data_IF_570257212754
#
_entry.id   IF_570257212754
#
_cell.length_a   1.000
_cell.length_b   1.000
_cell.length_c   1.000
_cell.angle_alpha   90.00
_cell.angle_beta   90.00
_cell.angle_gamma   90.00
#
_symmetry.space_group_name_H-M   'P 1'
#
loop_
_entity.id
_entity.type
_entity.pdbx_description
1 polymer ?
#
# COMPACT_ATOMS: atom_id res chain seq x y z
N UNK A 1 3.44 8.51 -20.02
CA UNK A 1 3.55 7.68 -19.13
C UNK A 1 4.15 8.18 -17.84
N UNK A 2 2.49 8.52 -16.62
CA UNK A 2 3.29 8.86 -15.43
C UNK A 2 4.35 7.87 -15.14
N UNK A 3 5.38 8.29 -14.05
CA UNK A 3 6.36 7.52 -13.72
C UNK A 3 5.55 7.38 -12.22
N UNK A 4 4.66 6.16 -11.93
CA UNK A 4 4.38 5.90 -10.53
C UNK A 4 5.69 5.36 -9.54
N UNK A 5 5.64 5.95 -8.44
CA UNK A 5 6.46 5.85 -7.61
C UNK A 5 6.09 4.92 -6.08
N UNK A 6 6.20 4.58 -5.46
CA UNK A 6 5.97 4.14 -3.97
C UNK A 6 6.65 4.79 -3.44
N UNK A 7 5.70 5.49 -2.66
CA UNK A 7 6.05 6.35 -1.41
C UNK A 7 5.61 5.60 -0.15
N UNK A 8 7.04 5.30 0.50
CA UNK A 8 6.70 4.31 1.69
C UNK A 8 6.41 5.04 3.35
N UNK A 9 6.46 6.40 3.10
CA UNK A 9 6.23 6.89 3.94
C UNK A 9 4.47 7.16 4.37
N UNK A 10 3.43 7.40 3.04
CA UNK A 10 2.74 7.34 3.00
C UNK A 10 1.87 6.06 2.63
N UNK A 11 2.34 5.18 2.68
CA UNK A 11 2.39 3.60 2.94
C UNK A 11 2.74 3.42 4.44
N UNK A 12 3.77 3.53 5.11
CA UNK A 12 3.49 3.56 6.61
C UNK A 12 2.30 4.04 7.16
N UNK A 13 1.59 5.14 6.55
CA UNK A 13 0.22 5.66 7.21
C UNK A 13 -0.66 5.02 7.15
N UNK A 14 -1.29 4.95 6.11
CA UNK A 14 -2.08 4.04 5.24
C UNK A 14 -2.01 2.49 6.16
N UNK A 15 -1.06 2.41 6.81
CA UNK A 15 -0.66 0.76 6.59
C UNK A 15 -0.31 0.37 8.28
N UNK A 16 -0.35 0.82 8.49
CA UNK A 16 0.48 1.68 10.10
C UNK A 16 0.51 -0.09 10.85
N UNK A 17 -0.52 -0.96 10.46
CA UNK A 17 -1.05 -2.47 11.66
C UNK A 17 0.63 -3.43 10.73
N UNK A 18 1.38 -2.76 9.79
CA UNK A 18 2.39 -3.70 9.59
C UNK A 18 3.68 -2.96 10.07
N UNK A 19 3.90 -2.57 11.46
CA UNK A 19 4.54 -1.82 12.24
C UNK A 19 6.09 -3.05 11.73
N UNK A 20 5.82 -4.47 12.01
CA UNK A 20 7.33 -5.06 11.56
C UNK A 20 7.78 -4.67 10.33
N UNK A 21 7.50 -4.49 9.49
CA UNK A 21 8.01 -4.05 7.79
C UNK A 21 8.27 -2.67 7.89
N UNK A 22 7.59 -2.10 8.54
CA UNK A 22 8.42 -0.20 8.86
C UNK A 22 9.16 -0.30 9.30
N UNK A 23 9.57 -1.11 10.51
CA UNK A 23 10.73 -0.95 11.36
C UNK A 23 11.68 -1.53 10.38
N UNK A 24 12.03 -2.53 9.58
CA UNK A 24 12.43 -2.76 9.00
C UNK A 24 12.67 -1.21 7.54
N UNK A 25 12.16 -1.17 7.00
CA UNK A 25 12.19 -0.25 6.15
C UNK A 25 13.20 1.46 6.82
N UNK A 26 12.39 1.47 8.42
CA UNK A 26 13.07 3.04 9.02
C UNK A 26 14.89 2.61 9.10
N UNK A 27 15.03 1.26 9.38
CA UNK A 27 15.97 0.59 9.69
C UNK A 27 16.83 0.69 8.45
N UNK A 28 16.86 0.18 7.68
CA UNK A 28 17.63 0.23 6.19
C UNK A 28 17.74 2.14 5.89
N UNK A 29 16.49 3.14 6.23
CA UNK A 29 16.97 4.18 5.92
C UNK A 29 17.50 5.19 7.03
N UNK A 30 17.87 4.65 8.22
CA UNK A 30 18.84 5.70 8.89
C UNK A 30 20.28 5.48 8.47
N UNK A 31 20.05 7.17 9.15
CA UNK A 31 21.48 8.05 9.05
C UNK A 31 22.48 6.85 9.28
N UNK A 32 23.94 6.77 8.82
CA UNK A 32 24.79 6.44 9.00
C UNK A 32 25.87 7.09 10.27
N UNK A 33 25.27 8.25 10.50
CA UNK A 33 26.17 9.34 11.30
C UNK A 33 26.15 8.34 12.85
N UNK A 34 27.66 8.48 13.43
CA UNK A 34 27.53 7.90 14.82
C UNK A 34 28.01 6.28 14.33
N UNK A 35 27.71 5.77 13.23
CA UNK A 35 28.18 4.73 13.11
C UNK A 35 29.94 4.45 13.20
N UNK A 36 30.96 3.65 13.75
CA UNK A 36 31.97 3.07 13.90
C UNK A 36 32.77 3.15 12.90
N UNK A 37 31.82 2.39 11.87
CA UNK A 37 32.59 1.84 10.33
C UNK A 37 32.63 3.21 9.24
N UNK A 38 31.46 4.05 9.39
CA UNK A 38 31.23 5.35 8.64
C UNK A 38 32.36 5.31 7.45
N UNK A 39 33.90 5.49 8.51
CA UNK A 39 34.86 5.66 7.47
C UNK A 39 34.97 4.89 6.24
N UNK A 40 34.74 3.73 6.66
CA UNK A 40 35.15 2.99 5.30
C UNK A 40 34.34 2.61 4.48
N UNK A 41 32.93 3.41 5.08
CA UNK A 41 31.61 3.36 4.03
C UNK A 41 31.93 4.37 3.32
N UNK A 42 32.67 5.19 3.97
CA UNK A 42 32.49 6.78 2.94
C UNK A 42 33.80 6.47 1.71
N UNK A 43 34.86 5.58 2.20
CA UNK A 43 36.12 5.34 1.06
C UNK A 43 35.50 4.84 0.29
N UNK A 44 34.72 4.02 0.15
CA UNK A 44 33.88 3.07 -0.55
C UNK A 44 33.00 3.89 -1.61
N UNK A 45 32.23 4.62 -1.17
CA UNK A 45 31.00 5.89 -1.61
C UNK A 45 31.69 6.46 -2.39
N UNK A 46 33.03 7.22 -2.22
CA UNK A 46 33.67 8.38 -2.49
C UNK A 46 34.24 7.80 -3.72
N UNK A 47 34.93 6.42 -3.79
CA UNK A 47 34.85 5.51 -5.51
C UNK A 47 34.29 5.36 -6.34
N UNK A 48 32.44 5.06 -5.91
CA UNK A 48 31.95 4.56 -6.36
C UNK A 48 31.28 6.03 -7.37
N UNK A 49 31.28 7.17 -6.37
CA UNK A 49 30.84 8.37 -7.25
C UNK A 49 31.73 9.17 -8.32
N UNK A 50 33.40 8.68 -8.28
CA UNK A 50 34.16 9.53 -8.78
C UNK A 50 33.69 9.41 -10.48
N UNK A 51 33.26 8.48 -11.01
CA UNK A 51 33.00 8.41 -12.36
C UNK A 51 31.53 8.83 -13.08
N UNK A 52 30.74 9.43 -12.19
CA UNK A 52 29.28 10.48 -12.21
C UNK A 52 29.65 11.83 -12.45
N UNK A 53 28.92 12.45 -13.25
CA UNK A 53 28.91 13.65 -13.99
C UNK A 53 28.48 14.49 -12.84
N UNK A 54 27.56 14.00 -12.43
CA UNK A 54 26.83 15.33 -11.40
C UNK A 54 26.86 14.22 -10.39
N UNK A 55 27.46 14.57 -8.98
CA UNK A 55 27.90 13.67 -7.55
C UNK A 55 26.50 14.68 -6.82
N UNK A 56 25.36 14.24 -6.17
CA UNK A 56 24.36 14.55 -5.61
C UNK A 56 24.67 14.33 -4.18
N UNK A 57 24.62 14.93 -2.97
CA UNK A 57 24.33 14.34 -2.18
C UNK A 57 23.54 13.78 -1.97
N UNK A 58 22.16 13.51 -1.81
CA UNK A 58 21.49 12.27 -2.07
C UNK A 58 21.76 10.78 -2.48
N UNK A 59 22.53 11.14 -3.38
CA UNK A 59 23.15 9.96 -3.99
C UNK A 59 24.21 9.47 -3.66
N UNK A 60 25.21 9.93 -2.61
CA UNK A 60 26.24 9.55 -1.72
C UNK A 60 25.74 9.44 -0.48
N UNK A 61 24.70 9.95 -0.07
CA UNK A 61 23.85 9.69 1.63
C UNK A 61 22.92 7.97 0.62
N UNK A 62 22.39 7.97 0.06
CA UNK A 62 21.84 6.27 -0.81
C UNK A 62 23.10 5.30 -0.62
N UNK A 63 24.50 5.45 -1.34
CA UNK A 63 25.21 4.90 -1.35
C UNK A 63 25.85 4.51 0.10
N UNK A 64 26.17 5.46 1.32
CA UNK A 64 26.44 5.42 2.41
C UNK A 64 25.28 4.31 3.38
N UNK A 65 24.12 4.45 2.77
CA UNK A 65 23.10 3.46 3.69
C UNK A 65 22.83 2.02 2.95
N UNK A 66 23.37 2.19 1.61
CA UNK A 66 23.33 0.89 1.35
C UNK A 66 24.52 0.06 1.65
N UNK A 67 26.00 -0.10 1.34
CA UNK A 67 26.82 0.01 1.87
C UNK A 67 26.78 -0.61 3.55
N UNK A 68 26.49 0.31 4.51
CA UNK A 68 26.18 -0.38 5.64
C UNK A 68 24.85 -1.56 5.76
N UNK A 69 23.88 -1.13 5.20
CA UNK A 69 22.55 -2.10 4.60
C UNK A 69 23.70 -3.92 4.66
N UNK A 70 24.49 -3.70 3.20
CA UNK A 70 24.82 -4.79 2.65
C UNK A 70 25.71 -5.56 4.11
N UNK A 71 26.74 -4.00 4.64
CA UNK A 71 26.87 -4.74 6.01
C UNK A 71 28.54 -5.46 6.07
N UNK A 72 28.75 -5.70 4.96
CA UNK A 72 30.43 -6.31 4.78
C UNK A 72 31.54 -5.64 5.07
N UNK A 73 31.37 -4.31 5.35
CA UNK A 73 32.51 -3.87 6.70
C UNK A 73 32.34 -3.59 8.24
N UNK A 74 30.91 -4.32 8.74
CA UNK A 74 31.17 -3.61 9.96
C UNK A 74 31.51 -5.59 10.61
N UNK A 75 31.66 -5.08 11.96
CA UNK A 75 32.16 -6.22 12.80
C UNK A 75 31.35 -7.57 12.86
N UNK A 76 29.81 -7.32 13.02
CA UNK A 76 28.97 -8.28 12.90
C UNK A 76 28.47 -8.53 11.38
N UNK A 77 28.62 -9.78 11.24
CA UNK A 77 28.57 -10.12 9.83
C UNK A 77 26.67 -10.54 9.80
N UNK A 78 25.93 -9.41 10.52
CA UNK A 78 24.56 -9.54 9.72
C UNK A 78 24.19 -10.26 8.31
N UNK A 79 24.77 -9.63 7.40
CA UNK A 79 24.77 -10.60 6.10
C UNK A 79 24.99 -11.95 5.90
N UNK A 80 25.78 -12.73 7.17
CA UNK A 80 25.82 -13.82 6.81
C UNK A 80 24.10 -14.91 7.28
N UNK A 81 23.42 -14.03 7.51
CA UNK A 81 22.12 -14.52 7.70
C UNK A 81 20.98 -14.12 7.24
N UNK A 82 21.03 -13.43 6.12
CA UNK A 82 20.27 -12.62 4.90
C UNK A 82 19.21 -13.90 5.05
N UNK A 83 17.95 -13.79 5.32
CA UNK A 83 17.25 -15.17 4.87
C UNK A 83 16.34 -13.94 3.15
N UNK A 84 15.82 -14.88 2.59
CA UNK A 84 15.19 -14.30 1.33
C UNK A 84 14.24 -12.93 1.69
N UNK A 85 13.75 -13.11 2.60
CA UNK A 85 12.79 -11.88 2.78
C UNK A 85 13.49 -10.27 3.13
N UNK A 86 14.66 -10.59 3.58
CA UNK A 86 15.62 -9.74 4.13
C UNK A 86 16.07 -8.80 2.76
N UNK A 87 16.49 -9.75 1.81
CA UNK A 87 16.93 -9.51 0.22
C UNK A 87 16.00 -8.82 -0.37
N UNK A 88 14.51 -9.68 -0.25
CA UNK A 88 13.23 -9.06 -0.87
C UNK A 88 13.14 -7.62 -0.53
N UNK A 89 13.45 -6.95 1.12
CA UNK A 89 13.09 -6.52 1.26
C UNK A 89 13.96 -4.72 1.19
N UNK A 90 15.51 -5.55 1.38
CA UNK A 90 16.46 -4.42 0.69
C UNK A 90 16.31 -4.10 -0.86
N UNK A 91 16.29 -5.04 -1.52
CA UNK A 91 15.67 -5.00 -3.23
C UNK A 91 14.58 -3.52 -3.31
N UNK A 92 13.67 -4.47 -2.32
CA UNK A 92 12.65 -3.29 -2.85
C UNK A 92 12.63 -1.51 -2.14
N UNK A 93 13.72 -1.59 -1.07
CA UNK A 93 13.57 -0.29 -0.48
C UNK A 93 15.09 0.01 -1.73
N UNK A 94 15.82 -0.55 -2.24
CA UNK A 94 16.79 -0.21 -3.40
C UNK A 94 16.09 0.82 -4.29
N UNK A 95 15.15 -0.03 -4.93
CA UNK A 95 14.34 0.36 -6.03
C UNK A 95 13.45 1.95 -5.54
N UNK A 96 12.67 1.66 -4.11
CA UNK A 96 11.69 2.39 -4.07
C UNK A 96 13.16 4.27 -3.75
N UNK A 97 14.13 4.13 -3.03
CA UNK A 97 15.43 4.57 -2.98
C UNK A 97 15.92 5.40 -4.56
N UNK A 98 15.93 4.35 -5.35
CA UNK A 98 16.63 4.98 -6.72
C UNK A 98 15.21 5.45 -7.24
N UNK A 99 14.27 5.48 -6.99
CA UNK A 99 13.31 6.33 -7.88
C UNK A 99 13.04 7.32 -7.42
N UNK A 100 13.16 7.33 -6.22
CA UNK A 100 12.77 8.93 -5.10
C UNK A 100 14.44 9.94 -5.33
N UNK A 101 15.45 9.37 -5.22
CA UNK A 101 16.30 10.63 -5.20
C UNK A 101 17.25 10.52 -6.82
N UNK A 102 16.55 9.36 -7.68
CA UNK A 102 17.10 9.53 -9.35
C UNK A 102 18.18 9.12 -8.91
N UNK A 103 18.42 7.98 -8.07
CA UNK A 103 20.42 7.44 -8.25
C UNK A 103 20.97 6.80 -9.53
N UNK A 104 21.72 7.11 -9.76
CA UNK A 104 22.54 6.27 -10.87
C UNK A 104 22.47 4.93 -10.49
N UNK A 105 22.06 3.74 -11.78
CA UNK A 105 22.47 2.47 -12.14
C UNK A 105 23.62 2.52 -11.08
N UNK A 106 25.14 2.72 -11.54
CA UNK A 106 25.78 2.44 -11.48
C UNK A 106 26.21 2.55 -9.76
N UNK A 107 25.77 3.62 -9.14
CA UNK A 107 26.26 3.41 -7.85
C UNK A 107 25.77 1.89 -7.08
N UNK A 108 24.00 1.67 -7.51
CA UNK A 108 23.66 0.47 -7.30
C UNK A 108 24.39 -1.09 -7.51
N UNK A 109 25.32 -1.13 -8.82
CA UNK A 109 25.55 -1.97 -9.35
C UNK A 109 27.21 -1.99 -8.93
N UNK A 110 27.94 -0.76 -8.58
CA UNK A 110 28.79 -1.01 -7.97
C UNK A 110 28.87 -1.37 -6.36
N UNK A 111 27.26 -1.02 -5.92
CA UNK A 111 27.77 -1.48 -4.12
C UNK A 111 27.64 -2.94 -3.95
N UNK A 112 26.94 -3.52 -4.94
CA UNK A 112 26.82 -4.54 -5.08
C UNK A 112 27.62 -5.82 -5.05
N UNK A 113 28.55 -5.13 -6.56
CA UNK A 113 29.67 -5.98 -7.18
C UNK A 113 30.65 -6.20 -6.07
N UNK A 114 31.14 -4.98 -5.31
CA UNK A 114 31.67 -4.97 -3.81
C UNK A 114 31.65 -5.86 -2.60
N UNK A 115 30.15 -5.76 -2.34
CA UNK A 115 29.76 -7.04 -1.63
C UNK A 115 29.89 -8.38 -1.86
N UNK A 116 29.33 -8.69 -2.97
CA UNK A 116 29.70 -9.97 -3.80
C UNK A 116 31.19 -10.59 -3.82
N UNK A 117 31.84 -9.59 -3.71
CA UNK A 117 33.24 -9.66 -4.18
C UNK A 117 34.19 -10.26 -3.17
N UNK A 118 33.57 -9.22 -1.87
CA UNK A 118 34.08 -9.58 -0.34
C UNK A 118 33.36 -10.85 0.20
N UNK A 119 32.26 -11.44 -0.22
CA UNK A 119 31.56 -12.36 0.26
C UNK A 119 32.55 -13.63 -0.06
N UNK A 120 32.48 -13.79 -1.95
CA UNK A 120 33.20 -14.92 -2.53
C UNK A 120 34.87 -14.59 -1.42
N UNK A 121 35.20 -13.49 -1.69
CA UNK A 121 36.63 -14.20 -0.93
C UNK A 121 36.59 -14.69 0.43
N UNK A 122 35.35 -14.49 1.14
CA UNK A 122 35.36 -14.89 2.69
C UNK A 122 34.57 -16.77 2.23
N UNK A 123 34.56 -17.12 1.03
CA UNK A 123 33.85 -18.41 0.91
C UNK A 123 32.25 -18.25 1.02
N UNK A 124 31.94 -17.64 0.73
CA UNK A 124 30.30 -17.43 0.98
C UNK A 124 29.57 -17.12 -0.05
N UNK A 125 28.69 -17.67 -0.94
CA UNK A 125 28.49 -17.77 -2.16
C UNK A 125 26.78 -17.75 -2.23
N UNK A 126 26.06 -17.92 -1.08
CA UNK A 126 24.50 -17.73 -1.36
C UNK A 126 24.30 -16.46 -0.79
N UNK A 127 24.09 -15.56 -1.37
CA UNK A 127 24.33 -14.01 -1.32
C UNK A 127 22.88 -13.06 -1.77
N UNK A 128 22.46 -11.91 -0.80
CA UNK A 128 21.93 -11.04 -1.75
C UNK A 128 22.15 -10.57 -2.96
N UNK A 129 21.39 -11.18 -3.96
CA UNK A 129 21.81 -10.51 -5.54
C UNK A 129 20.83 -9.10 -5.71
N UNK A 130 21.62 -8.25 -6.16
CA UNK A 130 20.56 -6.92 -6.98
C UNK A 130 19.95 -7.45 -8.15
N UNK A 131 19.04 -7.21 -8.52
CA UNK A 131 18.28 -7.56 -9.70
C UNK A 131 17.45 -6.26 -10.22
N UNK A 132 17.42 -5.64 -11.38
CA UNK A 132 16.84 -4.62 -12.08
C UNK A 132 15.26 -4.64 -11.91
N UNK A 133 14.43 -4.04 -11.23
CA UNK A 133 13.14 -4.05 -11.16
C UNK A 133 12.53 -4.07 -12.65
N UNK A 134 13.13 -2.69 -13.09
CA UNK A 134 12.65 -2.16 -14.54
C UNK A 134 12.95 -3.27 -15.38
N UNK A 135 14.18 -3.93 -15.71
CA UNK A 135 14.49 -5.11 -16.63
C UNK A 135 14.02 -6.63 -16.33
N UNK A 136 13.30 -6.77 -15.49
CA UNK A 136 12.82 -7.72 -14.89
C UNK A 136 11.77 -8.29 -14.96
N UNK A 137 10.43 -6.63 -14.98
CA UNK A 137 9.16 -7.20 -14.86
C UNK A 137 8.15 -5.25 -15.37
N UNK A 138 7.14 -6.17 -15.49
CA UNK A 138 6.18 -5.11 -15.72
C UNK A 138 5.95 -4.68 -15.02
N UNK A 139 5.67 -2.98 -14.86
CA UNK A 139 4.82 -2.56 -13.81
C UNK A 139 5.65 -2.73 -12.58
N UNK A 140 6.77 -2.64 -12.39
CA UNK A 140 7.76 -2.78 -11.49
C UNK A 140 7.11 -2.27 -9.67
N UNK A 141 6.50 -1.77 -9.99
CA UNK A 141 5.69 -1.27 -8.46
C UNK A 141 4.72 -2.28 -8.05
N UNK A 142 3.97 -2.44 -8.93
CA UNK A 142 2.94 -3.56 -8.61
C UNK A 142 3.13 -4.98 -8.16
N UNK A 143 4.54 -4.95 -8.72
CA UNK A 143 5.13 -6.49 -8.15
C UNK A 143 5.97 -5.87 -6.79
N UNK A 144 6.36 -4.92 -6.90
CA UNK A 144 6.97 -4.71 -5.53
C UNK A 144 5.39 -4.45 -4.55
N UNK A 145 4.60 -4.20 -4.62
CA UNK A 145 3.66 -4.40 -3.72
C UNK A 145 2.94 -5.71 -2.82
N UNK A 146 3.03 -6.84 -4.30
CA UNK A 146 2.76 -7.76 -4.38
C UNK A 146 3.74 -8.68 -3.63
N UNK A 147 5.34 -8.30 -3.51
CA UNK A 147 6.43 -8.62 -3.45
C UNK A 147 6.31 -8.87 -1.71
N UNK A 148 6.17 -7.40 -0.76
CA UNK A 148 6.07 -7.00 0.33
C UNK A 148 5.20 -7.58 1.10
N UNK A 149 3.90 -8.12 0.35
CA UNK A 149 2.52 -8.77 0.38
C UNK A 149 2.68 -9.98 1.24
N UNK A 150 3.83 -10.25 0.18
CA UNK A 150 3.82 -12.17 -0.08
C UNK A 150 4.94 -11.99 0.65
N UNK A 151 6.21 -11.77 1.01
CA UNK A 151 7.09 -12.37 2.44
C UNK A 151 6.31 -11.41 3.72
N UNK A 152 5.68 -10.96 4.24
CA UNK A 152 4.73 -10.64 5.17
C UNK A 152 3.73 -10.99 5.97
N UNK A 153 3.07 -12.69 4.54
CA UNK A 153 1.82 -13.41 4.43
C UNK A 153 1.72 -13.51 5.82
N UNK A 154 2.46 -14.33 6.53
CA UNK A 154 2.93 -14.88 7.96
C UNK A 154 1.93 -13.89 8.64
N UNK A 155 2.46 -12.45 9.07
CA UNK A 155 2.10 -11.86 9.66
C UNK A 155 0.05 -11.29 9.67
N UNK A 156 0.17 -11.31 7.85
CA UNK A 156 -1.33 -11.35 7.74
C UNK A 156 -1.99 -12.28 7.78
N UNK A 157 -1.86 -13.71 8.04
CA UNK A 157 -2.34 -15.12 8.10
C UNK A 157 -2.80 -14.78 9.52
N UNK A 158 -1.67 -14.28 10.29
CA UNK A 158 -2.39 -14.23 12.29
C UNK A 158 -3.03 -13.29 12.50
N UNK A 159 -3.23 -11.90 11.91
CA UNK A 159 -3.63 -11.03 12.12
C UNK A 159 -5.53 -11.24 11.84
N UNK A 160 -5.48 -11.91 10.37
CA UNK A 160 -6.95 -12.59 9.89
C UNK A 160 -7.64 -13.55 10.73
N UNK A 161 -6.60 -14.42 11.01
CA UNK A 161 -7.17 -15.51 12.42
C UNK A 161 -7.64 -15.09 13.69
N UNK A 162 -6.94 -13.95 14.28
CA UNK A 162 -7.24 -13.27 15.26
C UNK A 162 -8.42 -12.97 15.52
N UNK A 163 -9.06 -13.54 17.05
CA UNK A 163 -10.10 -13.73 17.67
C UNK A 163 -11.04 -12.40 17.87
N UNK A 164 -10.31 -11.69 17.38
CA UNK A 164 -10.46 -9.98 17.82
C UNK A 164 -11.79 -9.51 17.21
N UNK A 165 -13.04 -9.52 17.44
CA UNK A 165 -14.13 -8.69 16.88
C UNK A 165 -14.15 -7.73 15.69
N UNK A 166 -13.20 -6.90 15.95
CA UNK A 166 -13.11 -6.06 15.23
C UNK A 166 -12.19 -6.43 14.14
N UNK A 167 -12.82 -6.08 13.14
CA UNK A 167 -12.34 -5.68 11.90
C UNK A 167 -11.24 -4.55 11.55
N UNK A 168 -10.00 -4.69 11.04
CA UNK A 168 -9.09 -3.97 11.11
C UNK A 168 -9.49 -3.55 9.16
N UNK A 169 -10.26 -2.93 9.06
CA UNK A 169 -10.63 -1.98 7.79
C UNK A 169 -9.22 -1.72 6.96
N UNK A 170 -8.29 -1.19 7.48
CA UNK A 170 -6.77 -1.23 6.71
C UNK A 170 -6.04 -2.48 6.32
N UNK A 171 -6.53 -3.46 7.02
CA UNK A 171 -5.97 -4.86 6.48
C UNK A 171 -6.59 -5.40 5.59
N UNK A 172 -7.90 -5.31 5.76
CA UNK A 172 -9.04 -5.44 4.83
C UNK A 172 -8.77 -5.14 3.47
N UNK A 173 -8.06 -3.68 3.50
CA UNK A 173 -8.48 -2.76 2.91
C UNK A 173 -7.15 -3.32 1.60
N UNK A 174 -6.13 -3.58 2.49
CA UNK A 174 -4.39 -3.67 1.90
C UNK A 174 -4.66 -5.03 1.04
N UNK A 175 -5.22 -6.14 1.66
CA UNK A 175 -5.93 -7.53 1.08
C UNK A 175 -6.23 -6.84 -0.19
N UNK A 176 -7.59 -6.24 0.03
CA UNK A 176 -8.11 -6.10 -1.47
C UNK A 176 -7.51 -5.20 -2.40
N UNK A 177 -6.32 -4.21 -1.91
CA UNK A 177 -5.70 -3.27 -3.12
C UNK A 177 -4.69 -4.43 -3.41
N UNK A 178 -3.85 -5.77 -2.90
CA UNK A 178 -3.33 -6.63 -3.43
C UNK A 178 -4.04 -7.27 -4.26
N UNK A 179 -5.04 -7.82 -4.34
CA UNK A 179 -5.77 -9.26 -4.98
C UNK A 179 -6.69 -7.97 -6.57
N UNK A 180 -6.74 -6.71 -6.75
CA UNK A 180 -7.33 -6.22 -7.13
C UNK A 180 -5.88 -5.88 -8.13
N UNK A 181 -4.50 -5.74 -7.61
CA UNK A 181 -3.45 -5.87 -8.48
C UNK A 181 -2.99 -6.88 -9.12
N UNK A 182 -3.31 -8.06 -8.77
CA UNK A 182 -2.65 -9.75 -8.89
C UNK A 182 -3.99 -9.47 -10.29
N UNK A 183 -4.96 -9.02 -10.01
CA UNK A 183 -6.11 -9.72 -11.07
C UNK A 183 -5.93 -8.57 -12.66
N UNK A 184 -5.32 -7.44 -12.37
CA UNK A 184 -5.30 -6.27 -13.35
C UNK A 184 -3.66 -6.81 -14.11
N UNK A 185 -2.88 -6.95 -13.43
CA UNK A 185 -1.71 -7.59 -13.85
C UNK A 185 -1.73 -9.00 -14.70
N UNK A 186 -1.88 -10.12 -14.08
CA UNK A 186 -2.26 -11.48 -14.63
C UNK A 186 -3.24 -11.37 -15.97
N UNK A 187 -4.57 -10.30 -15.98
CA UNK A 187 -5.64 -10.21 -17.03
C UNK A 187 -4.55 -9.55 -18.57
N UNK A 188 -3.44 -8.44 -18.14
CA UNK A 188 -2.78 -8.02 -19.08
C UNK A 188 -1.67 -8.66 -19.51
N UNK A 189 -1.26 -9.15 -18.50
CA UNK A 189 0.26 -9.60 -18.93
C UNK A 189 0.11 -11.31 -19.16
N UNK A 190 -0.63 -11.94 -18.45
CA UNK A 190 -0.07 -13.28 -17.89
C UNK A 190 -1.58 -14.20 -19.48
N UNK A 191 -2.31 -13.96 -19.86
CA UNK A 191 -3.27 -14.40 -20.90
C UNK A 191 -2.39 -14.45 -22.32
N UNK A 192 -2.44 -15.87 -22.53
CA UNK A 192 -2.26 -16.15 -23.71
C UNK A 192 -0.57 -17.08 -23.96
N UNK A 193 -0.19 -17.02 -25.15
CA UNK A 193 1.25 -17.48 -25.31
C UNK A 193 2.47 -16.11 -24.93
N UNK A 194 3.00 -15.83 -24.24
CA UNK A 194 4.00 -14.98 -24.00
C UNK A 194 5.57 -16.03 -24.00
N UNK A 195 5.72 -17.24 -24.29
CA UNK A 195 7.18 -17.32 -24.46
C UNK A 195 8.09 -16.75 -25.28
N UNK A 196 8.85 -16.08 -24.83
CA UNK A 196 9.93 -15.32 -26.24
C UNK A 196 10.12 -13.98 -25.21
N UNK A 197 8.96 -12.98 -24.44
CA UNK A 197 9.09 -11.83 -23.72
C UNK A 197 9.78 -12.18 -22.34
N UNK A 198 11.31 -12.21 -22.10
CA UNK A 198 11.52 -12.41 -20.76
C UNK A 198 10.87 -11.35 -19.37
N UNK A 199 11.09 -10.52 -20.07
CA UNK A 199 10.52 -9.39 -19.04
C UNK A 199 9.11 -9.91 -18.55
N UNK A 200 8.12 -10.65 -19.41
CA UNK A 200 6.51 -11.08 -19.40
C UNK A 200 6.62 -12.53 -18.49
N UNK A 201 7.84 -12.81 -18.99
CA UNK A 201 7.97 -14.17 -18.76
C UNK A 201 8.08 -14.59 -17.14
N UNK A 202 9.00 -13.43 -16.44
CA UNK A 202 9.48 -13.19 -15.27
C UNK A 202 8.73 -12.84 -14.24
N UNK A 203 7.32 -11.45 -15.26
CA UNK A 203 6.18 -11.01 -14.23
C UNK A 203 5.38 -11.77 -14.15
N UNK A 204 4.96 -12.72 -14.78
CA UNK A 204 3.88 -13.98 -15.08
C UNK A 204 4.35 -15.14 -13.82
N UNK A 205 5.62 -15.75 -14.01
CA UNK A 205 6.21 -15.96 -12.94
C UNK A 205 5.85 -16.17 -11.26
N UNK A 206 5.99 -14.16 -11.24
CA UNK A 206 6.15 -13.61 -9.87
C UNK A 206 4.44 -13.62 -9.53
N UNK A 207 3.64 -13.20 -10.78
CA UNK A 207 2.38 -13.52 -10.15
C UNK A 207 2.02 -14.99 -9.39
N UNK A 208 2.46 -15.97 -10.34
CA UNK A 208 2.24 -17.10 -10.10
C UNK A 208 2.77 -17.40 -8.80
N UNK A 209 3.74 -17.40 -8.47
CA UNK A 209 4.32 -17.70 -6.89
C UNK A 209 3.39 -16.06 -6.06
N UNK A 210 2.84 -15.75 -6.15
CA UNK A 210 2.08 -14.58 -5.29
C UNK A 210 1.19 -15.39 -5.45
N UNK A 211 0.42 -15.82 -6.50
CA UNK A 211 -1.07 -17.05 -6.18
C UNK A 211 -0.65 -18.17 -5.12
N UNK A 212 -0.29 -18.62 -5.50
CA UNK A 212 -0.10 -20.27 -4.50
C UNK A 212 0.50 -19.56 -3.14
N UNK A 213 1.09 -18.77 -2.85
CA UNK A 213 1.61 -18.16 -1.60
C UNK A 213 -0.02 -17.42 -0.87
N UNK A 214 -0.75 -16.71 -1.73
CA UNK A 214 -1.89 -15.97 -1.04
C UNK A 214 -2.90 -17.27 -1.05
N UNK A 215 -2.95 -18.39 -2.05
CA UNK A 215 -3.95 -19.45 -1.62
C UNK A 215 -3.58 -20.19 -0.34
N UNK A 216 -2.62 -20.60 -0.09
CA UNK A 216 -2.03 -21.43 0.84
C UNK A 216 -1.99 -20.90 1.97
N UNK A 217 -1.66 -19.31 2.33
CA UNK A 217 -1.57 -19.24 3.72
C UNK A 217 -2.32 -18.19 4.25
N UNK A 218 -3.03 -17.81 3.20
CA UNK A 218 -3.88 -16.79 3.36
C UNK A 218 -5.83 -17.21 2.88
N UNK A 219 -5.92 -17.39 1.92
CA UNK A 219 -7.46 -18.11 0.63
C UNK A 219 -7.97 -19.15 1.78
N UNK A 220 -7.35 -19.96 1.80
CA UNK A 220 -7.13 -21.79 1.93
C UNK A 220 -7.21 -21.98 4.12
N UNK A 221 -7.10 -20.76 4.84
CA UNK A 221 -6.89 -20.62 6.38
C UNK A 221 -8.43 -19.99 6.42
N UNK A 222 -8.68 -20.36 7.42
CA UNK A 222 -9.40 -19.89 8.66
C UNK A 222 -9.47 -18.58 8.82
N UNK A 223 -9.94 -17.48 8.38
CA UNK A 223 -10.16 -16.16 8.64
C UNK A 223 -11.57 -15.65 9.37
N UNK A 224 -11.72 -15.11 10.41
CA UNK A 224 -13.18 -15.12 11.22
C UNK A 224 -13.39 -14.32 10.74
N UNK A 225 -13.70 -12.57 11.11
CA UNK A 225 -14.51 -11.59 10.31
C UNK A 225 -13.81 -11.48 8.91
N UNK A 226 -13.04 -11.40 8.34
CA UNK A 226 -12.17 -10.85 7.16
C UNK A 226 -12.27 -11.68 6.14
N UNK A 227 -12.96 -10.99 4.81
CA UNK A 227 -13.37 -11.32 3.38
C UNK A 227 -12.09 -11.23 2.48
N UNK A 228 -11.69 -12.89 2.57
CA UNK A 228 -10.74 -13.18 1.61
C UNK A 228 -10.97 -13.68 0.22
N UNK A 229 -11.22 -12.75 -0.99
CA UNK A 229 -11.62 -13.13 -2.52
C UNK A 229 -10.47 -13.77 -2.87
N UNK A 230 -11.42 -14.62 -3.77
CA UNK A 230 -10.09 -15.56 -4.73
C UNK A 230 -9.77 -14.87 -5.84
N UNK A 231 -8.63 -14.95 -5.71
CA UNK A 231 -8.00 -14.74 -7.31
C UNK A 231 -8.13 -15.78 -8.27
N UNK A 232 -8.91 -16.40 -8.66
CA UNK A 232 -9.60 -16.84 -9.56
C UNK A 232 -11.19 -16.48 -10.20
N UNK A 233 -11.90 -16.53 -9.28
CA UNK A 233 -13.18 -16.06 -9.30
C UNK A 233 -13.20 -14.27 -9.18
N UNK A 234 -13.97 -13.92 -10.48
CA UNK A 234 -13.83 -12.41 -10.55
C UNK A 234 -15.13 -11.81 -9.50
N UNK A 235 -16.25 -12.09 -9.45
CA UNK A 235 -17.43 -11.40 -8.81
C UNK A 235 -17.14 -11.45 -7.35
N UNK A 236 -16.30 -12.22 -6.59
CA UNK A 236 -15.63 -11.96 -5.05
C UNK A 236 -15.43 -10.86 -5.07
N UNK A 237 -14.64 -10.49 -5.69
CA UNK A 237 -13.61 -9.33 -5.45
C UNK A 237 -15.05 -7.94 -5.36
N UNK A 238 -15.50 -7.85 -6.05
CA UNK A 238 -16.70 -7.31 -6.10
C UNK A 238 -17.61 -7.66 -4.38
N UNK A 239 -17.85 -8.72 -4.29
CA UNK A 239 -18.44 -8.85 -3.19
C UNK A 239 -18.08 -8.37 -2.04
N UNK A 240 -16.42 -9.15 -2.14
CA UNK A 240 -15.43 -8.73 -0.69
C UNK A 240 -15.11 -7.68 -0.32
N UNK A 241 -14.49 -7.18 -1.60
CA UNK A 241 -13.82 -5.88 -1.64
C UNK A 241 -14.51 -4.42 -1.85
N UNK A 242 -15.97 -4.61 -2.57
CA UNK A 242 -16.06 -3.37 -3.03
C UNK A 242 -17.17 -3.10 -2.21
N UNK A 243 -18.29 -3.92 -1.85
CA UNK A 243 -19.21 -3.76 -0.95
C UNK A 243 -18.98 -3.56 0.83
N UNK A 244 -17.31 -3.63 1.11
CA UNK A 244 -17.10 -3.61 2.21
C UNK A 244 -16.45 -1.75 2.45
N UNK A 245 -16.67 -1.26 1.31
CA UNK A 245 -15.98 0.14 1.37
C UNK A 245 -17.86 1.08 1.36
N UNK A 246 -18.46 0.38 1.24
CA UNK A 246 -20.18 0.86 2.00
C UNK A 246 -20.21 0.80 3.52
N UNK A 247 -19.16 0.29 4.39
CA UNK A 247 -19.40 -0.02 5.41
C UNK A 247 -18.49 0.92 6.22
N UNK A 248 -18.19 2.19 5.92
CA UNK A 248 -17.84 2.97 7.71
C UNK A 248 -18.69 3.18 8.65
N UNK A 249 -18.68 3.29 9.59
CA UNK A 249 -19.35 3.57 10.87
C UNK A 249 -19.78 5.20 10.85
N UNK A 250 -20.65 5.43 10.65
CA UNK A 250 -21.02 6.87 10.22
C UNK A 250 -21.69 7.47 11.45
N UNK A 251 -20.65 7.62 12.51
CA UNK A 251 -20.74 8.14 13.86
C UNK A 251 -20.11 9.51 13.85
N UNK A 252 -21.13 10.81 12.75
CA UNK A 252 -21.04 11.78 12.91
C UNK A 252 -22.14 12.09 13.50
N UNK A 253 -21.97 13.08 15.03
CA UNK A 253 -23.34 13.60 15.32
C UNK A 253 -23.95 14.31 14.42
N UNK A 254 -25.01 14.44 14.70
CA UNK A 254 -26.22 15.28 13.75
C UNK A 254 -25.82 16.37 14.43
N UNK A 255 -25.24 17.74 13.91
CA UNK A 255 -25.53 19.10 13.85
C UNK A 255 -27.03 19.19 14.08
N UNK A 256 -27.96 19.42 14.79
CA UNK A 256 -29.09 19.85 14.84
C UNK A 256 -28.79 21.34 14.16
N UNK A 257 -29.38 21.50 12.85
CA UNK A 257 -29.56 22.54 12.11
C UNK A 257 -30.51 23.05 12.67
N UNK A 258 -30.33 24.08 13.72
CA UNK A 258 -31.17 25.53 14.12
C UNK A 258 -32.05 26.20 12.93
N UNK A 259 -33.49 26.37 13.07
CA UNK A 259 -33.24 26.79 11.81
C UNK A 259 -33.59 28.41 12.36
N UNK A 260 -32.98 29.26 11.05
CA UNK A 260 -32.48 30.39 10.30
C UNK A 260 -33.87 31.53 11.77
N UNK A 261 -32.88 32.64 12.18
CA UNK A 261 -33.89 33.69 12.52
C UNK A 261 -34.52 34.33 11.50
N UNK A 262 -35.63 34.65 11.66
CA UNK A 262 -36.23 35.68 11.00
C UNK A 262 -36.97 37.33 11.53
N UNK A 263 -37.11 38.01 11.64
CA UNK A 263 -36.91 39.34 12.33
C UNK A 263 -38.33 39.44 12.54
N UNK A 264 -38.25 40.12 13.91
CA UNK A 264 -39.22 41.40 14.85
C UNK A 264 -40.24 41.05 15.01
N UNK A 265 -40.56 41.65 16.52
CA UNK A 265 -42.05 41.89 17.36
C UNK A 265 -41.97 42.01 18.43
N UNK A 266 -41.50 42.60 19.25
CA UNK A 266 -42.18 42.64 20.46
C UNK A 266 -43.49 43.03 21.03
N UNK A 267 -43.85 42.23 22.01
CA UNK A 267 -45.11 43.17 22.67
C UNK A 267 -45.11 41.74 24.06
N UNK A 268 -45.29 42.37 25.09
CA UNK A 268 -45.17 41.90 26.64
C UNK A 268 -46.67 41.19 26.80
N UNK A 269 -46.91 40.22 27.68
CA UNK A 269 -47.28 40.44 28.89
C UNK A 269 -47.72 39.02 29.50
N UNK A 270 -47.70 38.39 30.82
CA UNK A 270 -48.16 37.79 31.66
C UNK A 270 -48.87 36.43 31.30
N UNK A 271 -48.86 35.18 32.01
CA UNK A 271 -49.57 34.62 33.20
C UNK A 271 -50.98 33.60 32.29
N UNK A 272 -50.41 31.95 33.36
CA UNK A 272 -51.05 31.08 33.82
C UNK A 272 -51.80 30.74 33.28
N UNK A 273 -52.13 29.00 33.99
CA UNK A 273 -52.65 27.91 34.35
C UNK A 273 -53.73 27.64 32.96
N UNK A 274 -54.13 26.30 32.50
CA UNK A 274 -53.84 24.86 33.46
C UNK A 274 -55.19 24.25 32.90
N UNK A 275 -55.33 22.63 32.81
CA UNK A 275 -56.46 21.66 32.45
C UNK A 275 -56.84 21.36 31.46
N UNK A 276 -56.48 20.35 30.97
CA UNK A 276 -56.62 19.19 29.87
C UNK A 276 -58.27 18.78 29.78
N UNK A 277 -58.69 17.84 28.84
CA UNK A 277 -59.69 17.84 27.63
C UNK A 277 -61.19 17.07 28.36
N UNK A 278 -61.81 16.92 27.58
CA UNK A 278 -61.44 16.07 25.99
C UNK A 278 -62.89 15.82 25.43
N UNK A 279 -62.85 15.12 24.07
CA UNK A 279 -63.46 14.71 23.20
C UNK A 279 -64.09 14.40 21.90
N UNK A 280 -63.89 13.35 21.11
CA UNK A 280 -64.58 12.54 20.12
C UNK A 280 -64.22 13.45 18.50
N UNK A 281 -63.55 12.41 18.00
CA UNK A 281 -64.27 11.72 16.85
C UNK A 281 -65.53 12.27 16.31
N UNK A 282 -64.85 12.46 14.75
CA UNK A 282 -65.73 11.67 13.26
C UNK A 282 -64.67 12.29 12.42
N UNK A 283 -64.51 11.98 11.23
CA UNK A 283 -64.81 10.88 10.01
C UNK A 283 -64.84 10.79 8.92
N UNK A 284 -63.56 10.19 8.66
CA UNK A 284 -64.05 10.35 6.87
C UNK A 284 -62.91 10.93 6.16
N UNK A 285 -61.90 9.96 5.05
CA UNK A 285 -60.84 10.44 4.38
C UNK A 285 -62.62 10.32 3.01
N UNK A 286 -61.58 10.70 1.72
CA UNK A 286 -60.62 10.84 0.86
C UNK A 286 -60.46 12.12 -0.13
N UNK A 287 -59.60 12.83 -0.99
CA UNK A 287 -59.43 13.02 -1.68
C UNK A 287 -58.10 13.90 -2.16
N UNK A 288 -57.13 12.88 -3.30
CA UNK A 288 -56.36 13.34 -4.11
C UNK A 288 -55.45 14.76 -3.77
N UNK A 289 -54.39 14.63 -4.13
CA UNK A 289 -53.12 14.55 -4.98
C UNK A 289 -52.05 14.87 -5.27
N UNK A 290 -51.21 14.57 -6.36
CA UNK A 290 -50.07 14.60 -6.71
C UNK A 290 -48.76 13.69 -6.34
N UNK A 291 -48.79 12.68 -6.51
CA UNK A 291 -47.20 12.36 -6.43
C UNK A 291 -46.12 13.25 -7.41
N UNK A 292 -45.05 13.23 -6.11
CA UNK A 292 -43.86 13.89 -6.67
C UNK A 292 -43.07 13.11 -6.76
N UNK A 293 -42.93 12.37 -8.61
CA UNK A 293 -42.11 11.95 -9.07
C UNK A 293 -40.79 12.63 -8.79
N UNK A 294 -39.41 12.03 -8.35
CA UNK A 294 -38.58 13.17 -8.09
C UNK A 294 -37.79 12.11 -8.50
N UNK A 295 -36.91 12.29 -9.81
CA UNK A 295 -36.23 11.90 -11.08
C UNK A 295 -34.42 11.99 -10.03
N UNK A 296 -34.33 10.63 -9.96
CA UNK A 296 -32.82 10.78 -8.91
C UNK A 296 -32.08 10.95 -10.15
N UNK A 297 -31.45 12.12 -10.42
CA UNK A 297 -30.06 11.83 -11.34
C UNK A 297 -29.08 10.81 -11.10
N UNK A 298 -28.95 10.20 -12.52
CA UNK A 298 -27.39 8.86 -12.24
C UNK A 298 -26.41 9.71 -12.22
N UNK A 299 -25.83 9.95 -10.45
CA UNK A 299 -24.72 10.77 -10.33
C UNK A 299 -23.90 9.52 -10.26
N UNK A 300 -22.88 9.38 -11.37
CA UNK A 300 -21.86 9.05 -11.65
C UNK A 300 -20.83 8.78 -10.44
N UNK A 301 -21.02 8.41 -9.17
CA UNK A 301 -20.37 7.86 -8.03
C UNK A 301 -18.42 7.19 -8.63
N UNK A 302 -17.99 8.38 -9.05
CA UNK A 302 -16.30 7.82 -8.91
C UNK A 302 -16.08 7.46 -7.20
N UNK A 303 -15.83 6.82 -6.57
CA UNK A 303 -15.84 6.37 -5.25
C UNK A 303 -14.32 6.10 -5.29
N UNK A 304 -13.64 7.50 -4.34
CA UNK A 304 -12.35 7.58 -4.38
C UNK A 304 -12.03 6.46 -3.16
N UNK A 305 -11.25 5.75 -3.98
CA UNK A 305 -10.75 4.69 -3.23
C UNK A 305 -9.17 5.53 -3.17
N UNK A 306 -8.35 5.73 -1.89
CA UNK A 306 -7.81 6.85 -1.71
C UNK A 306 -6.10 6.40 -2.28
N UNK A 307 -5.68 5.09 -2.47
CA UNK A 307 -4.78 5.44 -3.24
C UNK A 307 -5.07 4.73 -5.22
N UNK A 308 -6.01 4.32 -5.66
CA UNK A 308 -6.69 4.26 -6.93
C UNK A 308 -7.18 5.40 -7.15
N UNK A 309 -7.48 6.74 -6.43
CA UNK A 309 -8.05 7.46 -7.46
C UNK A 309 -7.22 8.62 -7.30
N UNK A 310 -6.04 8.55 -6.71
CA UNK A 310 -4.75 9.56 -7.16
C UNK A 310 -3.94 8.80 -7.92
N UNK A 311 -4.25 7.45 -8.39
CA UNK A 311 -3.92 6.63 -9.47
C UNK A 311 -4.42 7.60 -10.57
N UNK A 312 -5.94 7.33 -10.52
CA UNK A 312 -6.66 7.89 -11.46
C UNK A 312 -6.73 9.24 -11.96
N UNK A 313 -6.84 9.91 -10.63
CA UNK A 313 -6.61 11.73 -11.03
C UNK A 313 -5.25 12.00 -11.59
N UNK A 314 -4.47 11.55 -11.32
CA UNK A 314 -2.85 11.68 -12.82
C UNK A 314 -3.12 11.37 -13.87
N UNK A 315 -3.96 10.47 -13.63
CA UNK A 315 -4.19 10.11 -15.69
C UNK A 315 -4.70 11.29 -16.43
N UNK A 316 -6.17 11.71 -15.57
CA UNK A 316 -6.93 12.65 -16.05
C UNK A 316 -5.98 14.54 -16.39
N UNK A 317 -5.28 14.71 -15.71
CA UNK A 317 -5.04 16.13 -16.04
C UNK A 317 -3.95 15.88 -17.37
N UNK A 318 -3.82 15.01 -18.17
CA UNK A 318 -2.95 14.96 -19.25
C UNK A 318 -4.01 14.14 -20.16
N UNK A 319 -4.91 14.77 -20.51
CA UNK A 319 -5.19 14.71 -22.36
C UNK A 319 -5.67 16.20 -22.53
#
# INVERSE_FOLDING_TARGET
MSDKKLDISKWKEDYHFFYTIWDTYIELDKSVEGDRYKSRYETVCDLFMQPLDEKKEEHRKFCLKLIRNLGHYSENLKILKFKSEDCNNLNNWVYSSKKEYNVPDEIITECFNDFKRNMNGAGIYDICNYYSYEDNYKEPINIIILDIFQSNMNIVTDLVASVNDIINFGLQKYICDCVHIYKEMDKKYCRGNYHGDLVRTLTCNTLNTFKTTYNSYLYEKAHNNYKIPSLDVDNEYADKCLASKLKLPFNSPVADDGPASTSLGMDIDERKSEYSPPSNFIGETPSSSMSRTVSTAVGTMAGASSILALLYKVTQIFI
#
